data_IF_770459259641
#
_entry.id   IF_770459259641
#
_cell.length_a   1.000
_cell.length_b   1.000
_cell.length_c   1.000
_cell.angle_alpha   90.00
_cell.angle_beta   90.00
_cell.angle_gamma   90.00
#
_symmetry.space_group_name_H-M   'P 1'
#
loop_
_entity.id
_entity.type
_entity.pdbx_description
1 polymer ?
#
# COMPACT_ATOMS: atom_id res chain seq x y z
N UNK A 1 -34.61 10.60 -56.38
CA UNK A 1 -34.88 10.40 -55.17
C UNK A 1 -33.23 10.17 -54.02
N UNK A 2 -32.68 11.36 -53.93
CA UNK A 2 -31.74 11.29 -53.51
C UNK A 2 -31.78 10.66 -52.09
N UNK A 3 -31.32 9.17 -51.65
CA UNK A 3 -30.39 8.72 -50.01
C UNK A 3 -29.40 9.28 -49.55
N UNK A 4 -30.11 10.03 -48.50
CA UNK A 4 -28.74 10.38 -47.54
C UNK A 4 -29.06 9.45 -46.84
N UNK A 5 -27.09 9.16 -46.38
CA UNK A 5 -27.16 7.89 -45.72
C UNK A 5 -26.52 8.60 -44.10
N UNK A 6 -27.14 8.71 -42.97
CA UNK A 6 -27.11 9.12 -41.78
C UNK A 6 -25.76 8.53 -41.54
N UNK A 7 -24.70 8.20 -41.30
CA UNK A 7 -23.68 7.80 -40.56
C UNK A 7 -23.68 8.14 -39.11
N UNK A 8 -24.41 7.60 -38.71
CA UNK A 8 -23.87 7.39 -36.80
C UNK A 8 -22.49 7.76 -36.90
N UNK A 9 -21.69 8.45 -36.07
CA UNK A 9 -20.52 8.23 -35.52
C UNK A 9 -21.10 8.44 -33.99
N UNK A 10 -21.33 6.80 -33.44
CA UNK A 10 -20.76 6.78 -32.04
C UNK A 10 -19.38 6.41 -31.48
N UNK A 11 -19.51 7.95 -31.10
CA UNK A 11 -18.23 8.39 -30.55
C UNK A 11 -18.35 7.92 -29.22
N UNK A 12 -17.46 6.67 -29.18
CA UNK A 12 -17.21 5.50 -28.14
C UNK A 12 -15.70 6.79 -26.84
N UNK A 13 -16.90 7.39 -25.78
CA UNK A 13 -15.87 8.01 -24.84
C UNK A 13 -14.96 7.46 -23.98
N UNK A 14 -14.38 6.69 -24.22
CA UNK A 14 -13.02 6.39 -23.72
C UNK A 14 -12.64 6.90 -22.32
N UNK A 15 -13.60 6.71 -21.78
CA UNK A 15 -13.02 7.43 -20.06
C UNK A 15 -11.74 6.63 -20.09
N UNK A 16 -10.74 7.22 -20.02
CA UNK A 16 -8.48 6.60 -20.68
C UNK A 16 -8.50 6.67 -18.91
N UNK A 17 -8.79 6.51 -17.91
CA UNK A 17 -7.82 6.64 -16.57
C UNK A 17 -8.95 6.18 -15.38
N UNK A 18 -9.34 4.89 -15.46
CA UNK A 18 -10.36 4.42 -13.99
C UNK A 18 -9.30 2.92 -14.53
N UNK A 19 -8.81 2.32 -13.56
CA UNK A 19 -8.37 0.95 -13.54
C UNK A 19 -9.87 0.08 -12.79
N UNK A 20 -9.78 -1.13 -13.79
CA UNK A 20 -11.03 -2.29 -13.01
C UNK A 20 -10.64 -2.39 -11.75
N UNK A 21 -11.75 -2.70 -10.96
CA UNK A 21 -11.83 -3.30 -10.06
C UNK A 21 -11.48 -5.09 -9.82
N UNK A 22 -10.69 -5.22 -8.89
CA UNK A 22 -9.93 -6.74 -8.86
C UNK A 22 -10.58 -7.03 -7.78
N UNK A 23 -10.89 -8.52 -7.74
CA UNK A 23 -11.18 -9.48 -6.63
C UNK A 23 -10.16 -9.08 -5.09
N UNK A 24 -11.10 -8.67 -4.02
CA UNK A 24 -10.20 -8.26 -3.43
C UNK A 24 -9.22 -9.47 -2.76
N UNK A 25 -9.97 -11.08 -2.29
CA UNK A 25 -9.08 -11.87 -1.89
C UNK A 25 -8.01 -11.98 -3.08
N UNK A 26 -7.82 -11.94 -4.52
CA UNK A 26 -6.96 -12.00 -5.20
C UNK A 26 -5.89 -10.81 -4.89
N UNK A 27 -6.64 -10.04 -4.98
CA UNK A 27 -5.61 -8.37 -4.45
C UNK A 27 -4.83 -8.46 -3.29
N UNK A 28 -5.27 -9.20 -2.03
CA UNK A 28 -4.45 -9.60 -0.80
C UNK A 28 -3.58 -10.21 -0.61
N UNK A 29 -4.24 -11.60 -1.39
CA UNK A 29 -3.22 -12.97 -1.35
C UNK A 29 -1.96 -12.48 -2.42
N UNK A 30 -2.06 -11.62 -3.16
CA UNK A 30 -1.15 -10.94 -4.52
C UNK A 30 0.21 -9.95 -3.67
N UNK A 31 -0.63 -9.64 -2.64
CA UNK A 31 0.10 -8.24 -2.07
C UNK A 31 0.93 -8.93 -0.69
N UNK A 32 0.42 -10.39 -0.50
CA UNK A 32 1.22 -10.90 0.85
C UNK A 32 2.04 -11.58 0.28
N UNK A 33 2.00 -12.62 -1.20
CA UNK A 33 2.57 -13.12 -2.00
C UNK A 33 4.37 -11.95 -2.23
N UNK A 34 4.11 -10.90 -3.09
CA UNK A 34 4.88 -10.17 -3.15
C UNK A 34 5.79 -9.42 -2.09
N UNK A 35 5.25 -9.25 -1.15
CA UNK A 35 5.35 -8.40 0.23
C UNK A 35 6.77 -9.76 0.74
N UNK A 36 6.22 -10.92 0.57
CA UNK A 36 7.23 -11.85 1.29
C UNK A 36 8.66 -12.04 0.07
N UNK A 37 8.08 -12.01 -1.20
CA UNK A 37 9.58 -12.11 -2.25
C UNK A 37 10.05 -11.05 -2.22
N UNK A 38 9.53 -9.61 -1.71
CA UNK A 38 10.31 -7.98 -1.24
C UNK A 38 10.76 -7.91 0.22
N UNK A 39 10.70 -8.77 0.74
CA UNK A 39 11.40 -9.13 2.27
C UNK A 39 10.50 -8.04 3.22
N UNK A 40 9.39 -7.68 3.13
CA UNK A 40 8.72 -6.72 3.81
C UNK A 40 7.60 -7.48 4.56
N UNK A 41 7.38 -6.54 5.72
CA UNK A 41 6.15 -7.41 6.42
C UNK A 41 4.97 -8.01 6.08
N UNK A 42 4.40 -9.30 5.50
CA UNK A 42 3.39 -9.04 4.64
C UNK A 42 1.76 -8.57 5.47
N UNK A 43 1.81 -8.23 6.71
CA UNK A 43 1.23 -7.56 7.45
C UNK A 43 1.06 -6.47 7.10
N UNK A 44 2.27 -5.59 6.73
CA UNK A 44 2.00 -4.12 6.31
C UNK A 44 1.52 -4.27 5.26
N UNK A 45 2.15 -4.49 4.25
CA UNK A 45 1.55 -4.58 2.70
C UNK A 45 -0.07 -4.85 2.62
N UNK A 46 -0.44 -5.99 3.83
CA UNK A 46 -1.65 -5.47 3.42
C UNK A 46 -2.94 -4.47 4.02
N UNK A 47 -2.04 -4.11 5.09
CA UNK A 47 -2.41 -3.20 5.61
C UNK A 47 -2.67 -1.71 4.84
N UNK A 48 -1.87 -1.41 4.25
CA UNK A 48 -1.45 -0.22 3.35
C UNK A 48 -2.73 -0.97 2.07
N UNK A 49 -2.44 -1.28 1.60
CA UNK A 49 -3.85 -2.18 0.37
C UNK A 49 -4.63 -1.86 0.66
N UNK A 50 -4.92 -1.77 1.75
CA UNK A 50 -6.53 -2.04 2.75
C UNK A 50 -6.97 -0.63 2.73
N UNK A 51 -5.84 0.64 3.04
CA UNK A 51 -6.19 1.66 3.59
C UNK A 51 -6.06 2.65 1.67
N UNK A 52 -5.18 2.24 1.04
CA UNK A 52 -5.17 3.02 -0.05
C UNK A 52 -6.21 2.61 -1.09
N UNK A 53 -6.48 1.11 -1.38
CA UNK A 53 -7.40 1.03 -2.20
C UNK A 53 -9.15 0.00 -1.71
N UNK A 54 -9.00 0.14 -0.71
CA UNK A 54 -10.02 -0.94 -0.16
C UNK A 54 -9.47 -2.20 -0.50
N UNK A 55 -8.53 -2.34 -0.91
CA UNK A 55 -8.11 -3.86 -1.31
C UNK A 55 -8.34 -4.65 -2.45
N UNK A 56 -8.09 -3.16 -3.64
CA UNK A 56 -7.99 -2.95 -4.89
C UNK A 56 -9.79 -2.61 -5.49
N UNK A 57 -10.43 -2.08 -4.51
CA UNK A 57 -12.14 -1.48 -5.06
C UNK A 57 -11.83 -0.21 -5.76
N UNK A 58 -11.14 0.35 -5.11
CA UNK A 58 -11.13 2.35 -5.32
C UNK A 58 -9.58 2.35 -5.71
N UNK A 59 -9.28 2.37 -7.06
CA UNK A 59 -7.70 2.19 -7.73
C UNK A 59 -7.96 3.47 -8.19
N UNK A 60 -8.48 4.66 -7.98
CA UNK A 60 -8.07 6.22 -8.79
C UNK A 60 -8.63 7.25 -7.67
N UNK A 61 -7.77 8.07 -7.38
CA UNK A 61 -7.66 9.38 -6.73
C UNK A 61 -7.52 10.58 -7.13
N UNK A 62 -8.78 11.25 -6.77
CA UNK A 62 -8.45 13.03 -7.24
C UNK A 62 -7.25 13.26 -7.37
N UNK A 63 -6.46 13.09 -6.56
CA UNK A 63 -4.98 13.82 -6.24
C UNK A 63 -4.37 13.24 -7.52
N UNK A 64 -4.59 12.15 -8.78
CA UNK A 64 -3.97 11.32 -9.86
C UNK A 64 -3.17 10.33 -8.80
N UNK A 65 -3.40 9.73 -7.80
CA UNK A 65 -2.24 8.54 -7.19
C UNK A 65 -3.75 7.36 -8.12
N UNK A 66 -2.84 5.99 -8.38
CA UNK A 66 -3.44 5.05 -9.20
C UNK A 66 -3.04 3.64 -8.96
N UNK A 67 -4.02 2.90 -8.81
CA UNK A 67 -3.55 1.55 -8.72
C UNK A 67 -4.23 1.34 -7.06
N UNK A 68 -3.98 -0.18 -7.08
CA UNK A 68 -3.82 -0.91 -5.40
C UNK A 68 -3.43 -0.12 -4.42
N UNK A 69 -1.86 0.30 -4.42
CA UNK A 69 -1.33 1.09 -3.44
C UNK A 69 -0.93 2.57 -4.04
N UNK A 70 -2.00 2.87 -4.93
CA UNK A 70 -2.16 4.40 -4.74
C UNK A 70 -0.87 5.04 -5.55
N UNK A 71 -0.17 4.76 -6.42
CA UNK A 71 1.33 5.38 -6.43
C UNK A 71 0.88 6.40 -7.83
N UNK A 72 1.45 7.35 -7.02
CA UNK A 72 1.92 9.15 -7.94
C UNK A 72 2.08 8.90 -9.18
N UNK A 73 2.65 9.53 -10.14
CA UNK A 73 3.39 9.77 -11.24
C UNK A 73 4.91 9.44 -11.13
N UNK A 74 5.42 10.10 -10.19
CA UNK A 74 7.00 10.40 -10.18
C UNK A 74 7.26 9.61 -9.71
N UNK A 75 6.43 8.38 -8.51
CA UNK A 75 6.52 6.96 -7.76
C UNK A 75 6.69 6.12 -8.89
N UNK A 76 5.63 5.77 -9.53
CA UNK A 76 5.74 4.77 -10.44
C UNK A 76 6.55 5.17 -11.42
N UNK A 77 7.18 6.26 -11.78
CA UNK A 77 8.25 6.62 -12.85
C UNK A 77 9.40 5.72 -11.93
N UNK A 78 10.09 6.32 -10.82
CA UNK A 78 10.80 6.09 -10.57
C UNK A 78 11.20 4.22 -10.30
N UNK A 79 9.86 3.45 -10.05
CA UNK A 79 10.14 2.14 -9.90
C UNK A 79 10.01 1.55 -11.27
N UNK A 80 9.77 1.84 -12.56
CA UNK A 80 9.69 1.48 -13.67
C UNK A 80 8.55 1.08 -14.00
N UNK A 81 7.39 1.66 -13.75
CA UNK A 81 5.64 1.31 -13.68
C UNK A 81 5.48 1.98 -14.65
N UNK A 82 5.32 1.55 -15.62
CA UNK A 82 4.52 2.13 -16.81
C UNK A 82 3.11 2.03 -17.04
N UNK A 83 2.55 1.02 -16.30
CA UNK A 83 1.32 1.11 -16.52
C UNK A 83 0.76 0.88 -14.51
N UNK A 84 0.40 1.82 -14.33
CA UNK A 84 0.06 2.01 -12.95
C UNK A 84 -1.40 1.20 -12.85
N UNK A 85 -2.29 0.68 -13.20
CA UNK A 85 -3.11 -0.10 -13.39
C UNK A 85 -2.95 -2.07 -13.43
N UNK A 86 -1.56 -2.32 -13.78
CA UNK A 86 -1.10 -3.45 -13.57
C UNK A 86 -0.89 -3.64 -12.18
N UNK A 87 -2.07 -4.82 -11.60
CA UNK A 87 -1.95 -4.77 -10.35
C UNK A 87 -0.80 -5.00 -9.58
N UNK A 88 0.30 -6.19 -10.28
CA UNK A 88 1.29 -6.68 -9.65
C UNK A 88 2.65 -6.04 -10.04
N UNK A 89 2.21 -4.86 -10.87
CA UNK A 89 3.35 -3.83 -10.90
C UNK A 89 3.41 -3.21 -10.03
N UNK A 90 2.49 -2.51 -9.67
CA UNK A 90 1.32 -1.31 -8.57
C UNK A 90 1.58 -1.74 -7.11
N UNK A 91 1.82 -2.98 -6.87
CA UNK A 91 1.91 -3.74 -5.66
C UNK A 91 3.40 -3.88 -5.40
N UNK A 92 4.21 -4.59 -6.41
CA UNK A 92 5.57 -4.35 -6.27
C UNK A 92 6.38 -3.15 -6.16
N UNK A 93 6.19 -2.21 -6.69
CA UNK A 93 6.54 -0.56 -6.74
C UNK A 93 6.17 -0.08 -5.55
N UNK A 94 5.33 -0.09 -4.90
CA UNK A 94 4.77 0.43 -3.62
C UNK A 94 5.37 -0.12 -2.20
N UNK A 95 5.32 -1.58 -2.27
CA UNK A 95 6.32 -2.25 -1.61
C UNK A 95 7.56 -1.99 -1.57
N UNK A 96 8.35 -1.85 -2.24
CA UNK A 96 9.57 -1.49 -2.99
C UNK A 96 9.94 0.22 -1.97
N UNK A 97 8.96 0.97 -2.42
CA UNK A 97 9.02 2.24 -2.06
C UNK A 97 8.44 2.47 -0.44
N UNK A 98 7.73 1.40 0.46
CA UNK A 98 7.81 1.42 1.64
C UNK A 98 8.99 1.22 2.24
N UNK A 99 9.84 0.06 1.12
CA UNK A 99 11.20 -0.12 2.33
C UNK A 99 12.07 0.25 2.27
N UNK A 100 12.33 1.51 0.79
CA UNK A 100 13.10 2.87 0.60
C UNK A 100 12.75 3.86 2.09
N UNK A 101 11.76 4.01 2.03
CA UNK A 101 11.18 4.90 3.23
C UNK A 101 11.19 4.88 4.56
N UNK A 102 11.40 3.33 4.80
CA UNK A 102 11.67 2.38 6.24
C UNK A 102 13.34 2.47 6.48
N UNK A 103 14.03 2.22 5.00
CA UNK A 103 15.86 2.21 5.37
C UNK A 103 16.04 3.94 5.49
N UNK A 104 14.79 5.14 5.12
CA UNK A 104 15.57 6.29 5.27
C UNK A 104 15.00 6.74 6.63
N UNK A 105 13.98 6.47 7.43
CA UNK A 105 13.52 7.28 8.24
C UNK A 105 14.10 6.53 9.30
N UNK A 106 14.24 5.22 9.85
CA UNK A 106 14.20 3.72 10.15
C UNK A 106 13.17 3.97 11.96
N UNK A 107 12.12 4.68 11.35
CA UNK A 107 11.05 4.70 12.32
C UNK A 107 9.48 4.54 11.15
N UNK A 108 8.86 3.49 11.58
CA UNK A 108 7.82 3.13 10.62
C UNK A 108 6.13 4.16 10.93
N UNK A 109 6.13 5.00 12.00
CA UNK A 109 5.16 6.37 11.85
C UNK A 109 5.57 6.97 10.74
N UNK A 110 7.09 7.72 10.46
CA UNK A 110 7.82 8.58 10.05
C UNK A 110 7.41 7.89 8.25
N UNK A 111 7.92 6.65 8.28
CA UNK A 111 7.71 5.85 7.17
C UNK A 111 6.47 6.04 6.38
N UNK A 112 5.16 5.81 7.25
CA UNK A 112 4.38 5.92 6.48
C UNK A 112 3.55 7.12 6.17
N UNK A 113 4.25 8.45 7.36
CA UNK A 113 3.55 9.30 6.86
C UNK A 113 4.56 10.35 5.76
N UNK A 114 5.91 9.52 5.61
CA UNK A 114 6.68 10.19 4.36
C UNK A 114 5.48 9.28 3.13
N UNK A 115 5.37 7.99 2.91
CA UNK A 115 4.42 7.17 2.33
C UNK A 115 3.21 8.40 1.33
N UNK A 116 2.21 8.31 2.82
CA UNK A 116 0.96 9.23 2.23
C UNK A 116 1.50 10.72 1.86
N UNK A 117 2.42 11.74 2.76
CA UNK A 117 2.53 12.98 2.08
C UNK A 117 3.54 13.25 1.43
N UNK A 118 4.38 12.55 1.39
CA UNK A 118 5.61 12.76 1.00
C UNK A 118 6.90 12.69 1.75
N UNK A 119 8.21 12.17 1.12
CA UNK A 119 9.29 12.44 2.41
C UNK A 119 9.71 13.65 2.64
N UNK A 120 10.03 14.57 1.61
CA UNK A 120 10.32 16.08 1.70
C UNK A 120 9.24 16.84 3.06
N UNK A 121 7.98 16.30 3.05
CA UNK A 121 7.13 17.05 3.84
C UNK A 121 7.72 16.60 5.69
N UNK A 122 8.08 15.46 5.53
CA UNK A 122 7.97 14.65 6.73
C UNK A 122 9.79 15.23 6.98
N UNK A 123 10.79 15.60 6.13
CA UNK A 123 11.85 16.66 6.59
C UNK A 123 11.35 17.98 6.57
N UNK A 124 10.71 18.73 5.64
CA UNK A 124 10.51 19.57 6.73
C UNK A 124 9.87 19.79 7.84
N UNK A 125 9.29 19.04 8.28
CA UNK A 125 8.70 19.25 9.88
C UNK A 125 9.64 18.39 10.66
N UNK A 126 10.64 18.08 10.50
CA UNK A 126 11.35 17.09 11.80
C UNK A 126 10.35 15.85 12.23
N UNK A 127 9.61 15.43 11.90
CA UNK A 127 8.44 14.31 11.75
C UNK A 127 7.12 14.15 11.67
N UNK A 128 6.23 13.92 11.57
CA UNK A 128 5.04 13.49 10.89
C UNK A 128 4.24 15.34 10.57
N UNK A 129 3.67 15.22 9.36
CA UNK A 129 3.14 16.44 9.03
C UNK A 129 1.62 16.99 9.89
N UNK A 130 1.42 17.88 9.81
CA UNK A 130 0.49 17.69 11.12
C UNK A 130 -0.75 18.22 9.97
N UNK A 131 -0.98 17.43 8.96
CA UNK A 131 -2.45 17.12 8.40
C UNK A 131 -2.91 16.21 9.27
N UNK A 132 -4.49 16.48 9.34
CA UNK A 132 -5.30 15.42 9.74
C UNK A 132 -5.71 14.00 8.63
N UNK A 133 -5.22 14.23 7.46
CA UNK A 133 -4.85 13.48 6.35
C UNK A 133 -3.99 12.23 6.57
N UNK A 134 -2.51 12.68 7.08
CA UNK A 134 -1.73 12.21 7.44
C UNK A 134 -1.51 11.51 8.47
N UNK A 135 -1.96 12.01 9.78
CA UNK A 135 -2.24 11.31 10.82
C UNK A 135 -2.85 10.35 10.93
N UNK A 136 -4.57 10.39 10.17
CA UNK A 136 -5.15 9.66 10.32
C UNK A 136 -5.11 8.57 9.20
N UNK A 137 -4.23 8.25 8.63
CA UNK A 137 -3.57 7.54 7.59
C UNK A 137 -2.68 6.99 8.73
N UNK A 138 -1.91 7.28 9.14
CA UNK A 138 -0.97 6.44 10.07
C UNK A 138 -1.52 5.82 10.96
N UNK A 139 -2.45 6.14 11.31
CA UNK A 139 -3.34 5.60 12.68
C UNK A 139 -3.74 4.34 11.82
N UNK A 140 -4.54 4.70 10.90
CA UNK A 140 -4.97 3.69 10.09
C UNK A 140 -4.52 2.36 9.78
N UNK A 141 -3.08 2.66 8.89
CA UNK A 141 -2.37 1.83 8.47
C UNK A 141 -1.88 0.64 9.57
N UNK A 142 -1.53 1.39 10.89
CA UNK A 142 -0.73 1.40 12.22
C UNK A 142 -2.13 0.23 12.56
N UNK A 143 -3.12 0.44 13.02
CA UNK A 143 -4.25 -0.57 13.94
C UNK A 143 -4.35 -1.87 12.42
N UNK A 144 -4.19 -1.45 11.38
CA UNK A 144 -4.72 -2.82 10.54
C UNK A 144 -3.37 -3.77 10.43
N UNK A 145 -2.63 -3.26 10.28
CA UNK A 145 -1.22 -3.78 10.30
C UNK A 145 -1.37 -4.92 11.70
N UNK A 146 -1.36 -4.16 12.66
CA UNK A 146 -1.48 -5.14 14.12
C UNK A 146 -2.59 -5.88 14.08
N UNK A 147 -3.54 -5.67 13.37
CA UNK A 147 -4.80 -6.88 13.15
C UNK A 147 -4.04 -7.77 12.20
N UNK A 148 -3.67 -7.27 10.80
CA UNK A 148 -3.04 -8.73 10.12
C UNK A 148 -2.21 -9.41 10.71
N UNK A 149 -1.11 -8.70 11.45
CA UNK A 149 -0.19 -9.54 12.07
C UNK A 149 -0.63 -10.78 12.84
N UNK A 150 -1.85 -10.43 13.80
CA UNK A 150 -2.40 -11.19 14.53
C UNK A 150 -3.34 -12.18 14.07
N UNK A 151 -4.17 -12.05 12.65
CA UNK A 151 -4.58 -13.11 11.77
C UNK A 151 -3.93 -14.00 10.92
N UNK A 152 -2.28 -13.30 10.58
CA UNK A 152 -1.38 -13.98 9.85
C UNK A 152 -0.62 -15.19 10.97
N UNK A 153 -0.60 -14.62 12.25
CA UNK A 153 -0.06 -15.29 13.29
C UNK A 153 -0.92 -16.68 13.79
N UNK A 154 -1.88 -16.21 13.80
CA UNK A 154 -3.22 -17.38 14.22
C UNK A 154 -3.80 -18.66 13.19
N UNK A 155 -3.51 -17.79 11.64
CA UNK A 155 -3.52 -18.69 10.45
C UNK A 155 -1.91 -20.14 10.83
N UNK A 156 -1.13 -19.21 10.83
CA UNK A 156 0.15 -20.37 11.06
C UNK A 156 -0.23 -21.39 12.05
N UNK A 157 -0.51 -21.10 13.06
CA UNK A 157 -0.57 -21.99 14.18
C UNK A 157 -1.65 -22.81 13.37
N UNK A 158 -2.64 -22.72 12.83
CA UNK A 158 -3.65 -24.10 12.62
C UNK A 158 -3.71 -24.52 11.75
N UNK A 159 -2.45 -24.07 10.40
CA UNK A 159 -1.91 -24.98 9.49
C UNK A 159 -0.80 -25.69 9.95
N UNK A 160 -0.18 -25.71 11.44
CA UNK A 160 0.23 -26.92 12.29
C UNK A 160 1.70 -26.69 11.38
N UNK A 161 1.89 -25.57 11.20
CA UNK A 161 3.22 -24.91 10.48
C UNK A 161 4.46 -25.48 11.56
N UNK A 162 5.19 -27.09 11.01
CA UNK A 162 6.38 -27.00 11.27
C UNK A 162 7.52 -26.51 10.49
N UNK A 163 7.14 -24.99 10.55
CA UNK A 163 8.26 -24.14 9.80
C UNK A 163 9.28 -23.73 10.40
N UNK A 164 10.44 -24.58 10.46
CA UNK A 164 11.66 -23.80 11.10
C UNK A 164 11.97 -22.78 10.21
N UNK A 165 11.77 -21.85 10.38
CA UNK A 165 12.50 -20.17 10.02
C UNK A 165 12.16 -19.14 10.52
N UNK A 166 12.57 -18.77 12.16
CA UNK A 166 12.46 -17.21 12.38
C UNK A 166 13.25 -16.75 11.41
N UNK A 167 12.66 -16.38 10.05
CA UNK A 167 13.07 -15.56 9.15
C UNK A 167 12.55 -13.81 9.50
N UNK A 168 12.96 -13.40 10.52
CA UNK A 168 13.14 -12.43 11.11
C UNK A 168 12.89 -11.41 9.87
N UNK A 169 11.25 -10.75 10.12
CA UNK A 169 11.46 -9.55 8.61
C UNK A 169 11.84 -8.29 9.29
N UNK A 170 12.98 -7.64 8.99
CA UNK A 170 13.45 -6.46 9.86
C UNK A 170 12.42 -5.42 10.02
N UNK A 171 11.01 -5.66 9.86
CA UNK A 171 10.52 -4.42 10.14
C UNK A 171 8.64 -5.22 11.13
N UNK A 172 9.30 -6.17 12.11
CA UNK A 172 8.35 -6.38 12.72
C UNK A 172 8.47 -5.52 13.78
N UNK A 173 6.80 -4.92 14.88
CA UNK A 173 7.10 -4.25 15.77
C UNK A 173 7.44 -4.63 16.89
N UNK A 174 8.21 -5.43 16.84
CA UNK A 174 8.88 -6.23 18.48
C UNK A 174 9.17 -5.18 18.80
N UNK A 175 10.15 -3.88 18.26
CA UNK A 175 10.95 -3.15 18.77
C UNK A 175 10.14 -2.58 20.00
N UNK A 176 9.21 -2.31 19.64
CA UNK A 176 8.39 -1.39 20.53
C UNK A 176 7.81 -1.96 21.56
N UNK A 177 7.77 -3.34 21.97
CA UNK A 177 6.99 -3.88 23.01
C UNK A 177 8.38 -3.95 24.16
N UNK A 178 9.37 -4.06 23.87
CA UNK A 178 10.36 -4.23 24.71
C UNK A 178 11.05 -2.88 25.08
N UNK A 179 11.24 -1.95 24.61
CA UNK A 179 11.53 -0.50 25.21
C UNK A 179 10.57 0.59 25.45
N UNK A 180 9.66 0.44 25.49
CA UNK A 180 8.35 1.64 26.13
C UNK A 180 7.23 0.57 27.02
N UNK A 181 7.87 -0.21 28.10
CA UNK A 181 6.65 0.10 29.15
C UNK A 181 6.87 1.48 29.42
N UNK A 182 5.02 1.72 29.21
CA UNK A 182 4.67 3.20 29.65
C UNK A 182 4.67 2.62 31.53
N UNK A 183 5.54 3.15 32.43
CA UNK A 183 5.23 3.09 33.87
C UNK A 183 5.15 4.01 33.71
N UNK A 184 3.37 4.26 34.11
CA UNK A 184 2.42 5.19 34.65
C UNK A 184 2.95 5.66 35.81
N UNK A 185 3.45 6.55 36.17
CA UNK A 185 3.30 7.41 37.39
C UNK A 185 2.38 8.74 36.95
#
# INVERSE_FOLDING_TARGET
VKTIALLLLISASYSANACEPIDTASTLAMAKAIATEEQLDPALALAVVDVESAGGKHQTSDAGAVGIMQLMPDTAFDYGVTDRCDPEANIRAGVRYLKKLYGEFDDPLLMLAAYNAGPERVYQKGGIPEFNETAQYVVKVMNRWTLNAKALAAEERRSGGHSTQKQTVALAPSRWRDEHVWNGE
#
